data_IF_072119086122
#
_entry.id   IF_072119086122
#
_cell.length_a   1.000
_cell.length_b   1.000
_cell.length_c   1.000
_cell.angle_alpha   90.00
_cell.angle_beta   90.00
_cell.angle_gamma   90.00
#
_symmetry.space_group_name_H-M   'P 1'
#
loop_
_entity.id
_entity.type
_entity.pdbx_description
1 polymer ?
#
# COMPACT_ATOMS: atom_id res chain seq x y z
N UNK A 1 -24.63 23.05 -0.62
CA UNK A 1 -24.28 22.31 0.35
C UNK A 1 -22.95 21.63 -0.36
N UNK A 2 -22.05 22.08 -0.48
CA UNK A 2 -21.13 21.42 -0.87
C UNK A 2 -20.46 20.05 0.12
N UNK A 3 -20.72 18.52 -0.20
CA UNK A 3 -20.58 17.90 0.75
C UNK A 3 -19.18 17.96 1.07
N UNK A 4 -18.89 16.80 2.39
CA UNK A 4 -17.21 17.40 2.92
C UNK A 4 -16.60 15.99 2.13
N UNK A 5 -15.81 16.21 1.94
CA UNK A 5 -14.36 15.32 0.79
C UNK A 5 -14.35 13.89 1.85
N UNK A 6 -14.07 13.26 1.32
CA UNK A 6 -13.64 11.49 2.03
C UNK A 6 -12.37 12.22 2.04
N UNK A 7 -11.95 12.22 3.27
CA UNK A 7 -10.35 12.90 4.18
C UNK A 7 -9.92 10.83 4.38
N UNK A 8 -10.23 9.65 4.66
CA UNK A 8 -9.93 8.91 4.81
C UNK A 8 -10.78 7.16 4.26
N UNK A 9 -9.88 6.19 4.32
CA UNK A 9 -10.47 4.95 4.09
C UNK A 9 -10.31 4.25 5.56
N UNK A 10 -11.47 3.65 6.28
CA UNK A 10 -11.65 3.39 7.83
C UNK A 10 -10.74 1.87 7.84
N UNK A 11 -11.02 1.86 9.14
CA UNK A 11 -10.43 0.77 9.44
C UNK A 11 -11.43 -0.55 9.09
N UNK A 12 -10.82 -1.73 8.24
CA UNK A 12 -11.40 -3.03 7.81
C UNK A 12 -12.27 -2.38 6.82
N UNK A 13 -12.28 -0.81 5.91
CA UNK A 13 -13.80 -0.81 5.55
C UNK A 13 -13.88 -1.85 4.09
N UNK A 14 -13.12 -2.35 3.17
CA UNK A 14 -13.28 -2.69 2.58
C UNK A 14 -13.24 -4.51 2.63
N UNK A 15 -12.63 -5.13 3.84
CA UNK A 15 -11.87 -6.14 4.56
C UNK A 15 -12.92 -7.60 3.50
N UNK A 16 -12.35 -8.44 3.27
CA UNK A 16 -13.01 -9.41 2.62
C UNK A 16 -13.58 -9.34 1.28
N UNK A 17 -13.73 -8.42 0.68
CA UNK A 17 -14.70 -7.71 -0.65
C UNK A 17 -14.06 -8.21 -1.91
N UNK A 18 -15.14 -8.65 -2.59
CA UNK A 18 -15.06 -9.23 -3.74
C UNK A 18 -14.24 -8.39 -5.01
N UNK A 19 -13.62 -6.78 -4.53
CA UNK A 19 -13.41 -6.11 -5.29
C UNK A 19 -12.48 -6.41 -6.52
N UNK A 20 -12.47 -6.07 -7.83
CA UNK A 20 -11.20 -6.17 -8.87
C UNK A 20 -10.44 -5.02 -9.02
N UNK A 21 -11.43 -3.72 -8.49
CA UNK A 21 -10.91 -2.63 -9.12
C UNK A 21 -10.77 -2.02 -7.99
N UNK A 22 -10.88 -0.62 -7.64
CA UNK A 22 -11.23 0.61 -6.91
C UNK A 22 -10.52 1.70 -7.18
N UNK A 23 -10.89 2.82 -7.55
CA UNK A 23 -10.45 4.30 -7.43
C UNK A 23 -10.63 4.99 -6.50
N UNK A 24 -9.11 5.47 -5.88
CA UNK A 24 -9.67 5.93 -4.25
C UNK A 24 -9.56 7.83 -4.92
N UNK A 25 -10.11 8.27 -4.21
CA UNK A 25 -10.18 10.23 -4.24
C UNK A 25 -9.19 10.55 -3.80
N UNK A 26 -8.36 11.64 -4.58
CA UNK A 26 -7.59 12.45 -4.56
C UNK A 26 -7.45 13.35 -3.31
N UNK A 27 -8.81 13.13 -2.88
CA UNK A 27 -9.11 13.85 -1.25
C UNK A 27 -8.78 13.29 0.05
N UNK A 28 -8.27 11.93 -0.13
CA UNK A 28 -8.04 10.98 0.80
C UNK A 28 -6.46 11.21 1.51
N UNK A 29 -6.31 11.00 2.58
CA UNK A 29 -4.79 11.31 2.66
C UNK A 29 -4.45 10.18 3.86
N UNK A 30 -5.30 9.40 4.36
CA UNK A 30 -4.85 8.06 5.24
C UNK A 30 -6.09 6.54 4.94
N UNK A 31 -4.92 5.58 4.45
CA UNK A 31 -5.84 4.26 4.61
C UNK A 31 -5.66 3.47 5.61
N UNK A 32 -7.40 3.24 6.43
CA UNK A 32 -7.09 2.96 7.79
C UNK A 32 -6.27 1.36 7.73
N UNK A 33 -6.55 0.73 9.10
CA UNK A 33 -5.74 -0.49 9.54
C UNK A 33 -6.55 -1.21 8.97
N UNK A 34 -6.11 -2.65 8.13
CA UNK A 34 -6.39 -3.68 7.47
C UNK A 34 -7.75 -3.19 6.25
N UNK A 35 -7.85 -1.62 5.53
CA UNK A 35 -8.71 -1.18 5.19
C UNK A 35 -9.17 -2.41 3.62
N UNK A 36 -8.46 -3.02 3.42
CA UNK A 36 -8.60 -3.97 2.21
C UNK A 36 -8.05 -5.07 2.45
N UNK A 37 -7.80 -5.45 3.66
CA UNK A 37 -7.23 -7.09 4.23
C UNK A 37 -8.69 -7.91 3.36
N UNK A 38 -7.79 -9.28 2.68
CA UNK A 38 -8.13 -10.21 2.09
C UNK A 38 -8.97 -9.76 0.94
N UNK A 39 -9.02 -8.89 0.42
CA UNK A 39 -9.15 -8.29 -0.71
C UNK A 39 -8.72 -9.26 -2.61
N UNK A 40 -8.56 -10.46 -2.24
CA UNK A 40 -8.63 -11.52 -3.11
C UNK A 40 -8.22 -11.09 -4.52
N UNK A 41 -9.42 -10.85 -4.89
CA UNK A 41 -9.75 -10.63 -6.37
C UNK A 41 -9.14 -9.14 -6.78
N UNK A 42 -8.17 -7.91 -6.12
CA UNK A 42 -7.86 -6.76 -6.23
C UNK A 42 -6.63 -6.91 -6.87
N UNK A 43 -6.66 -6.55 -8.41
CA UNK A 43 -5.45 -7.20 -9.48
C UNK A 43 -4.84 -5.59 -9.07
N UNK A 44 -4.81 -4.64 -9.11
CA UNK A 44 -4.15 -3.10 -9.00
C UNK A 44 -5.18 -2.34 -7.65
N UNK A 45 -3.44 -1.53 -7.89
CA UNK A 45 -4.37 -0.30 -7.03
C UNK A 45 -3.47 1.30 -7.60
N UNK A 46 -4.04 2.19 -7.64
CA UNK A 46 -3.62 3.67 -7.21
C UNK A 46 -3.53 3.77 -6.15
N UNK A 47 -2.42 4.46 -5.20
CA UNK A 47 -2.62 5.38 -4.35
C UNK A 47 -2.28 6.71 -4.70
N UNK A 48 -3.51 7.51 -4.38
CA UNK A 48 -2.94 9.17 -4.84
C UNK A 48 -2.41 9.79 -4.37
N UNK A 49 -1.63 10.92 -4.53
CA UNK A 49 -0.40 11.51 -3.94
C UNK A 49 -0.66 12.44 -2.75
N UNK A 50 -2.02 12.29 -2.45
CA UNK A 50 -2.72 12.93 -1.46
C UNK A 50 -2.41 11.96 0.39
N UNK A 51 -2.16 10.71 -0.26
CA UNK A 51 -1.94 9.47 0.92
C UNK A 51 -0.58 9.97 1.68
N UNK A 52 -1.08 9.89 2.98
CA UNK A 52 0.42 10.47 3.99
C UNK A 52 1.14 9.19 4.73
N UNK A 53 -0.32 8.19 5.11
CA UNK A 53 -0.30 7.05 5.91
C UNK A 53 -1.17 5.91 5.04
N UNK A 54 -0.31 4.75 5.71
CA UNK A 54 -0.89 3.54 5.11
C UNK A 54 -0.98 2.37 6.45
N UNK A 55 -1.89 2.43 7.08
CA UNK A 55 -1.79 1.55 8.56
C UNK A 55 -1.56 0.25 8.23
N UNK A 56 -1.08 -0.59 9.49
CA UNK A 56 -1.36 -2.06 9.47
C UNK A 56 -2.17 -2.71 8.79
N UNK A 57 -1.41 -3.57 8.02
CA UNK A 57 -2.49 -4.54 7.65
C UNK A 57 -2.97 -4.12 6.45
N UNK A 58 -3.18 -2.96 5.72
CA UNK A 58 -4.09 -2.32 5.05
C UNK A 58 -4.16 -2.97 3.87
N UNK A 59 -3.23 -3.80 3.19
CA UNK A 59 -3.98 -4.59 1.86
C UNK A 59 -2.77 -5.88 2.31
N UNK A 60 -2.85 -6.36 3.61
CA UNK A 60 -2.32 -8.14 3.92
C UNK A 60 -3.71 -8.71 3.53
N UNK A 61 -2.70 -9.94 2.71
CA UNK A 61 -3.67 -10.79 1.76
C UNK A 61 -4.10 -10.30 0.49
N UNK A 62 -4.04 -8.95 -0.06
CA UNK A 62 -4.40 -9.19 -1.39
C UNK A 62 -4.09 -9.90 -2.06
N UNK A 63 -3.88 -11.21 -2.62
CA UNK A 63 -3.23 -12.13 -3.40
C UNK A 63 -3.12 -11.93 -4.51
N UNK A 64 -4.13 -11.24 -5.13
CA UNK A 64 -4.08 -10.84 -6.69
C UNK A 64 -3.61 -10.08 -7.39
N UNK A 65 -3.12 -8.88 -5.98
CA UNK A 65 -2.49 -8.08 -6.35
C UNK A 65 -1.01 -7.42 -7.28
N UNK A 66 -0.89 -7.35 -8.46
CA UNK A 66 0.25 -7.68 -9.23
C UNK A 66 0.95 -6.59 -8.92
N UNK A 67 0.10 -5.28 -8.37
CA UNK A 67 1.40 -4.41 -8.77
C UNK A 67 0.60 -3.20 -8.25
N UNK A 68 2.00 -2.24 -6.84
CA UNK A 68 1.35 -0.99 -6.36
C UNK A 68 2.63 -0.13 -6.55
N UNK A 69 1.92 1.05 -6.76
CA UNK A 69 2.59 2.67 -6.79
C UNK A 69 2.40 3.36 -5.72
N UNK A 70 3.21 3.85 -5.00
CA UNK A 70 3.24 4.08 -3.61
C UNK A 70 3.41 5.28 -3.35
N UNK A 71 3.74 6.51 -3.77
CA UNK A 71 3.67 7.83 -3.99
C UNK A 71 4.47 8.82 -2.98
N UNK A 72 5.36 9.67 -3.18
CA UNK A 72 6.08 9.95 -2.61
C UNK A 72 5.81 10.80 -1.00
N UNK A 73 4.71 10.88 -1.35
CA UNK A 73 3.88 11.95 -0.02
C UNK A 73 3.64 10.73 1.09
N UNK A 74 3.82 9.33 0.78
CA UNK A 74 3.35 8.45 1.96
C UNK A 74 4.72 8.36 2.40
N UNK A 75 4.56 8.94 3.84
CA UNK A 75 5.47 8.99 4.49
C UNK A 75 5.86 7.63 6.09
N UNK A 76 4.23 6.81 5.91
CA UNK A 76 4.29 5.71 7.05
C UNK A 76 3.74 4.83 6.38
N UNK A 77 4.48 3.74 6.55
CA UNK A 77 3.74 1.95 6.05
C UNK A 77 4.03 1.24 6.63
N UNK A 78 2.57 0.84 7.81
CA UNK A 78 2.38 0.17 8.57
C UNK A 78 3.01 -1.52 8.49
N UNK A 79 2.76 -1.68 9.37
CA UNK A 79 3.49 -3.74 9.91
C UNK A 79 2.80 -4.13 8.31
N UNK A 80 3.03 -5.30 8.48
CA UNK A 80 2.88 -5.89 6.97
C UNK A 80 1.30 -5.90 6.15
N UNK A 81 1.50 -4.29 5.96
CA UNK A 81 0.68 -3.84 4.61
C UNK A 81 0.54 -4.34 3.58
N UNK A 82 1.53 -4.43 3.23
CA UNK A 82 1.15 -5.55 2.58
C UNK A 82 1.75 -7.32 1.91
N UNK A 83 1.90 -7.88 3.19
CA UNK A 83 2.13 -8.93 3.30
C UNK A 83 1.09 -9.91 2.84
N UNK A 84 1.72 -11.13 2.44
CA UNK A 84 0.65 -11.94 2.04
C UNK A 84 0.12 -12.06 0.47
N UNK A 85 0.93 -10.53 -0.28
CA UNK A 85 0.24 -9.96 -1.61
C UNK A 85 0.99 -11.41 -2.52
N UNK A 86 0.90 -12.51 -2.91
CA UNK A 86 1.88 -13.54 -3.49
C UNK A 86 1.61 -13.14 -5.13
N UNK A 87 0.75 -12.23 -5.56
CA UNK A 87 0.73 -11.70 -6.82
C UNK A 87 1.17 -10.57 -7.32
N UNK A 88 2.20 -9.97 -6.33
CA UNK A 88 2.79 -9.00 -6.12
C UNK A 88 4.01 -9.05 -6.88
N UNK A 89 4.59 -8.67 -8.25
CA UNK A 89 5.60 -8.26 -9.01
C UNK A 89 6.34 -7.59 -8.83
N UNK A 90 5.97 -6.25 -8.74
CA UNK A 90 6.67 -5.33 -9.29
C UNK A 90 5.86 -3.86 -7.80
N UNK A 91 6.77 -3.02 -7.16
CA UNK A 91 6.69 -2.25 -5.75
C UNK A 91 7.33 -0.93 -6.28
N UNK A 92 6.27 0.20 -6.50
CA UNK A 92 7.24 1.83 -6.65
C UNK A 92 6.92 1.90 -5.30
N UNK A 93 8.65 2.10 -4.21
CA UNK A 93 8.05 2.70 -3.09
C UNK A 93 8.74 4.44 -2.90
N UNK A 94 8.30 4.88 -2.20
CA UNK A 94 8.85 6.51 -2.25
C UNK A 94 10.10 7.13 -1.42
N UNK A 95 10.76 7.93 -1.88
CA UNK A 95 12.29 7.94 -2.34
C UNK A 95 12.64 8.09 -0.31
N UNK A 96 11.84 8.72 0.36
CA UNK A 96 11.79 8.71 1.31
C UNK A 96 12.66 7.80 2.03
N UNK A 97 12.37 5.88 1.49
CA UNK A 97 12.28 4.63 1.78
C UNK A 97 13.16 4.31 1.12
N UNK A 98 14.39 4.80 0.57
CA UNK A 98 15.25 4.33 -0.42
C UNK A 98 16.99 4.56 0.72
N UNK A 99 16.87 5.10 1.48
CA UNK A 99 18.28 5.06 2.74
C UNK A 99 18.24 3.68 2.66
N UNK A 100 19.72 3.96 2.45
CA UNK A 100 20.71 2.15 2.55
C UNK A 100 20.98 1.83 3.92
N UNK A 101 20.31 2.70 5.07
CA UNK A 101 20.70 2.39 6.34
C UNK A 101 19.47 1.08 6.92
N UNK A 102 20.60 -0.35 7.37
CA UNK A 102 20.07 -1.02 7.99
C UNK A 102 18.84 -1.25 8.90
N UNK A 103 18.50 -0.17 9.42
CA UNK A 103 17.27 0.05 10.20
C UNK A 103 15.79 0.26 9.05
N UNK A 104 16.40 1.15 7.97
CA UNK A 104 15.34 1.17 7.05
C UNK A 104 15.06 -0.04 6.41
N UNK A 105 15.63 -0.66 6.29
CA UNK A 105 15.80 -2.16 5.64
C UNK A 105 15.16 -3.10 6.04
N UNK A 106 15.12 -2.92 7.49
CA UNK A 106 14.44 -4.26 9.03
C UNK A 106 12.97 -3.72 9.32
N UNK A 107 12.57 -2.30 8.22
CA UNK A 107 10.85 -2.39 8.34
C UNK A 107 10.49 -2.90 6.86
N UNK A 108 11.37 -2.84 5.93
CA UNK A 108 11.03 -2.80 4.58
C UNK A 108 10.83 -5.16 4.43
N UNK A 109 11.29 -5.42 4.98
CA UNK A 109 10.91 -7.27 4.77
C UNK A 109 9.80 -7.78 5.75
N UNK A 110 9.31 -6.73 6.41
CA UNK A 110 7.93 -6.91 7.19
C UNK A 110 6.75 -6.32 6.33
N UNK A 111 6.77 -5.46 5.39
CA UNK A 111 5.66 -5.03 4.45
C UNK A 111 5.21 -5.71 3.18
N UNK A 112 6.33 -6.88 2.61
CA UNK A 112 6.31 -7.98 1.50
C UNK A 112 6.33 -9.56 2.23
N UNK A 113 5.89 -9.90 1.26
CA UNK A 113 5.44 -11.51 1.62
C UNK A 113 6.90 -12.17 1.41
N UNK A 114 7.70 -11.82 0.87
CA UNK A 114 8.95 -12.67 0.09
C UNK A 114 10.40 -11.82 0.28
N UNK A 115 11.45 -12.31 0.45
CA UNK A 115 12.65 -11.19 0.48
C UNK A 115 13.07 -10.81 -1.07
N UNK A 116 11.68 -9.88 -2.02
CA UNK A 116 11.82 -9.42 -2.77
C UNK A 116 13.49 -8.19 -2.53
N UNK A 117 14.27 -8.56 -3.13
CA UNK A 117 15.15 -8.28 -3.93
C UNK A 117 14.78 -6.58 -4.54
N UNK A 118 14.74 -5.90 -3.74
CA UNK A 118 14.13 -4.44 -3.70
C UNK A 118 14.21 -4.55 -5.90
N UNK A 119 13.37 -4.20 -6.74
CA UNK A 119 13.92 -3.95 -8.00
C UNK A 119 14.14 -2.42 -7.46
N UNK A 120 15.67 -2.24 -6.96
CA UNK A 120 16.58 -1.00 -7.03
C UNK A 120 16.13 -0.61 -8.55
N UNK A 121 15.72 0.11 -8.79
CA UNK A 121 15.23 0.92 -9.92
C UNK A 121 16.65 1.20 -10.48
N UNK A 122 17.60 0.41 -11.68
CA UNK A 122 18.67 0.79 -12.13
C UNK A 122 18.46 1.71 -12.82
N UNK A 123 18.58 3.31 -11.86
CA UNK A 123 18.98 4.25 -12.33
C UNK A 123 20.03 4.11 -12.56
N UNK A 124 20.40 3.74 -14.64
CA UNK A 124 21.40 4.64 -15.19
C UNK A 124 21.06 6.08 -15.26
#
# INVERSE_FOLDING_TARGET
MAGLPVTSIGEAAFRSSLLTSITIPDSVTSIGKGAFVNCSRLTSITIPDGVISIEDWAFHRCSSLASVTIPDSVTTIGDFAFANCFGLKSVTIPQAFHSKDKASRLKLDKLWPNDFSLPVGTSK
#
